data_IF_061401256678
#
_entry.id   IF_061401256678
#
_cell.length_a   1.000
_cell.length_b   1.000
_cell.length_c   1.000
_cell.angle_alpha   90.00
_cell.angle_beta   90.00
_cell.angle_gamma   90.00
#
_symmetry.space_group_name_H-M   'P 1'
#
loop_
_entity.id
_entity.type
_entity.pdbx_description
1 polymer ?
#
# COMPACT_ATOMS: atom_id res chain seq x y z
N UNK A 1 -4.36 -20.48 16.49
CA UNK A 1 -3.28 -20.79 15.80
C UNK A 1 -2.64 -19.31 15.82
N UNK A 2 -1.44 -19.78 15.45
CA UNK A 2 -0.33 -18.17 15.59
C UNK A 2 -0.27 -18.54 13.46
N UNK A 3 -0.57 -16.99 13.22
CA UNK A 3 -0.56 -16.98 11.52
C UNK A 3 0.91 -16.92 11.62
N UNK A 4 1.85 -17.05 10.77
CA UNK A 4 3.03 -16.46 10.22
C UNK A 4 2.59 -15.81 8.98
N UNK A 5 2.70 -14.94 9.11
CA UNK A 5 3.10 -13.77 7.76
C UNK A 5 4.56 -13.23 7.47
N UNK A 6 4.75 -13.44 6.25
CA UNK A 6 6.66 -12.81 5.50
C UNK A 6 5.90 -11.77 4.87
N UNK A 7 6.94 -10.53 5.30
CA UNK A 7 6.89 -9.14 4.36
C UNK A 7 8.00 -9.31 3.36
N UNK A 8 8.23 -8.96 2.25
CA UNK A 8 8.68 -8.90 1.61
C UNK A 8 9.15 -6.97 0.91
N UNK A 9 10.02 -6.54 1.53
CA UNK A 9 10.06 -5.09 1.30
C UNK A 9 11.07 -4.70 0.40
N UNK A 10 10.75 -4.73 -0.95
CA UNK A 10 12.15 -4.32 -2.01
C UNK A 10 11.64 -2.89 -2.63
N UNK A 11 12.25 -1.80 -2.65
CA UNK A 11 12.43 -0.78 -2.96
C UNK A 11 11.15 -0.20 -1.93
N UNK A 12 10.80 0.94 -2.80
CA UNK A 12 9.61 1.68 -1.39
C UNK A 12 8.93 2.20 -2.34
N UNK A 13 7.27 1.71 -1.93
CA UNK A 13 5.95 2.57 -2.12
C UNK A 13 5.59 3.36 -0.67
N UNK A 14 4.35 4.71 -0.70
CA UNK A 14 4.06 4.63 0.29
C UNK A 14 3.68 3.89 1.15
N UNK A 15 2.79 3.02 0.69
CA UNK A 15 2.40 1.83 1.68
C UNK A 15 3.29 0.81 2.04
N UNK A 16 4.46 0.66 1.64
CA UNK A 16 5.66 0.11 2.18
C UNK A 16 5.52 0.12 3.97
N UNK A 17 6.05 1.47 4.20
CA UNK A 17 6.53 1.72 5.75
C UNK A 17 5.38 1.84 6.72
N UNK A 18 4.10 0.88 6.12
CA UNK A 18 2.81 0.99 6.97
C UNK A 18 2.02 -0.27 6.78
N UNK A 19 2.39 -1.28 6.33
CA UNK A 19 2.31 -2.52 5.67
C UNK A 19 2.09 -3.37 6.75
N UNK A 20 2.74 -4.12 7.72
CA UNK A 20 3.02 -4.63 8.63
C UNK A 20 2.41 -4.15 10.05
N UNK A 21 2.57 -2.34 9.88
CA UNK A 21 2.11 -2.04 10.98
C UNK A 21 0.50 -1.89 10.71
N UNK A 22 -0.34 -1.65 10.00
CA UNK A 22 -1.54 -1.72 9.62
C UNK A 22 -2.71 -3.40 9.95
N UNK A 23 -1.54 -4.39 10.54
CA UNK A 23 -2.24 -5.58 10.91
C UNK A 23 -2.33 -5.53 11.93
N UNK A 24 -1.41 -4.89 12.82
CA UNK A 24 -1.44 -4.87 14.43
C UNK A 24 -1.02 -3.56 14.91
N UNK A 25 -1.90 -2.55 15.21
CA UNK A 25 -2.00 -1.35 14.89
C UNK A 25 -1.47 -0.92 16.46
N UNK A 26 -1.61 -2.08 17.59
CA UNK A 26 -1.35 -1.94 18.62
C UNK A 26 -0.07 -2.87 19.31
N UNK A 27 0.56 -3.38 18.53
CA UNK A 27 1.37 -4.51 19.10
C UNK A 27 0.52 -5.52 20.32
N UNK A 28 -0.93 -6.25 19.94
CA UNK A 28 -1.77 -6.27 20.84
C UNK A 28 -2.53 -7.96 20.20
N UNK A 29 -1.79 -7.83 18.87
CA UNK A 29 -2.72 -9.32 18.43
C UNK A 29 -2.03 -10.78 19.02
N UNK A 30 -2.87 -11.52 19.12
CA UNK A 30 -1.80 -13.07 19.72
C UNK A 30 -2.17 -14.18 18.51
N UNK A 31 -2.92 -13.90 17.45
CA UNK A 31 -2.97 -14.87 16.27
C UNK A 31 -2.19 -14.41 15.23
N UNK A 32 -1.34 -13.51 14.81
CA UNK A 32 -0.58 -13.73 13.91
C UNK A 32 1.33 -13.27 14.36
N UNK A 33 1.71 -13.56 13.80
CA UNK A 33 3.64 -13.39 13.97
C UNK A 33 4.09 -13.21 12.60
N UNK A 34 4.90 -12.08 12.71
CA UNK A 34 4.99 -11.16 11.56
C UNK A 34 6.49 -11.09 10.74
N UNK A 35 7.14 -11.22 9.84
CA UNK A 35 8.48 -11.47 9.52
C UNK A 35 8.49 -10.56 8.53
N UNK A 36 9.28 -9.33 8.86
CA UNK A 36 10.00 -8.47 7.24
C UNK A 36 11.19 -8.60 7.40
N UNK A 37 11.78 -8.99 5.64
CA UNK A 37 13.08 -8.86 5.53
C UNK A 37 12.48 -8.15 3.90
N UNK A 38 13.82 -7.29 3.69
CA UNK A 38 13.70 -6.40 2.71
C UNK A 38 14.92 -5.73 2.10
N UNK A 39 15.53 -5.32 1.45
CA UNK A 39 16.48 -4.67 0.24
C UNK A 39 16.83 -3.19 0.54
N UNK A 40 16.11 -2.48 1.13
CA UNK A 40 15.82 -1.14 1.84
C UNK A 40 15.59 -0.75 0.11
N UNK A 41 16.15 0.56 -0.14
CA UNK A 41 15.74 0.74 -1.34
C UNK A 41 15.57 0.64 -2.99
N UNK A 42 16.90 -0.58 -2.84
CA UNK A 42 17.34 -1.49 -3.69
C UNK A 42 16.24 -2.14 -4.42
N UNK A 43 15.80 -2.54 -5.67
CA UNK A 43 14.87 -3.30 -6.37
C UNK A 43 15.61 -3.92 -7.11
N UNK A 44 16.64 -4.12 -7.40
CA UNK A 44 17.31 -5.16 -8.53
C UNK A 44 17.20 -6.53 -8.00
N UNK A 45 17.41 -7.25 -9.09
CA UNK A 45 17.33 -8.24 -9.05
C UNK A 45 18.14 -9.30 -7.96
N UNK A 46 19.57 -8.63 -8.09
CA UNK A 46 20.33 -9.64 -7.25
C UNK A 46 20.11 -9.34 -5.76
N UNK A 47 19.68 -8.62 -5.46
CA UNK A 47 18.89 -7.83 -3.71
C UNK A 47 17.99 -8.85 -3.56
N UNK A 48 16.90 -8.33 -4.61
CA UNK A 48 15.25 -9.00 -4.88
C UNK A 48 15.54 -10.40 -4.51
N UNK A 49 16.34 -11.12 -5.36
CA UNK A 49 16.42 -12.79 -5.48
C UNK A 49 16.96 -13.03 -3.80
N UNK A 50 18.13 -12.47 -3.56
CA UNK A 50 18.82 -12.95 -2.17
C UNK A 50 17.49 -12.93 -1.23
N UNK A 51 16.76 -11.27 -0.64
CA UNK A 51 15.76 -11.21 0.09
C UNK A 51 14.61 -12.38 0.00
N UNK A 52 14.38 -12.42 -1.60
CA UNK A 52 12.79 -13.70 -1.29
C UNK A 52 12.98 -14.90 -1.03
N UNK A 53 14.45 -15.48 -1.28
CA UNK A 53 15.12 -16.86 -1.03
C UNK A 53 14.95 -16.92 0.42
N UNK A 54 15.57 -15.94 0.76
CA UNK A 54 15.61 -15.76 2.76
C UNK A 54 13.98 -16.08 3.24
N UNK A 55 13.10 -15.43 2.40
CA UNK A 55 11.90 -15.43 3.27
C UNK A 55 10.70 -16.66 2.75
N UNK A 56 11.52 -17.11 1.67
CA UNK A 56 10.89 -18.71 1.40
C UNK A 56 11.11 -19.64 2.98
N UNK A 57 12.45 -19.63 2.93
CA UNK A 57 13.07 -20.40 3.80
C UNK A 57 12.55 -20.35 5.21
N UNK A 58 12.30 -19.05 5.78
CA UNK A 58 11.30 -19.05 6.86
C UNK A 58 9.88 -19.30 6.97
N UNK A 59 9.39 -20.16 5.49
CA UNK A 59 8.30 -21.03 5.68
C UNK A 59 7.25 -20.22 6.34
N UNK A 60 6.98 -19.31 6.01
CA UNK A 60 5.45 -18.06 6.74
C UNK A 60 3.87 -19.03 5.90
N UNK A 61 2.55 -18.98 6.65
CA UNK A 61 1.84 -19.36 6.08
C UNK A 61 1.24 -18.64 4.58
N UNK A 62 1.65 -17.50 4.48
CA UNK A 62 2.00 -16.59 3.49
C UNK A 62 2.90 -15.38 3.19
N UNK A 63 3.26 -15.01 1.77
CA UNK A 63 4.57 -13.90 1.67
C UNK A 63 3.46 -12.57 0.98
N UNK A 64 4.00 -11.86 1.47
CA UNK A 64 3.69 -10.26 0.78
C UNK A 64 4.27 -10.00 0.43
N UNK A 65 4.38 -9.64 -0.88
CA UNK A 65 5.89 -8.80 -1.28
C UNK A 65 5.24 -7.12 -1.27
N UNK A 66 6.04 -6.69 -1.44
CA UNK A 66 5.69 -5.07 -1.55
C UNK A 66 6.69 -3.82 -2.52
N UNK A 67 6.51 -3.58 -2.91
CA UNK A 67 7.48 -2.80 -3.64
C UNK A 67 6.88 -2.00 -5.09
N UNK A 68 7.81 -0.91 -5.56
CA UNK A 68 7.54 -0.22 -6.79
C UNK A 68 7.10 -1.17 -8.28
N UNK A 69 6.66 -0.60 -9.11
CA UNK A 69 6.54 -1.71 -10.24
C UNK A 69 6.92 -2.72 -10.49
N UNK A 70 5.32 -4.04 -10.07
CA UNK A 70 5.63 -5.22 -10.58
C UNK A 70 6.26 -5.82 -11.59
N UNK A 71 6.50 -5.43 -12.44
CA UNK A 71 6.51 -5.65 -13.96
C UNK A 71 7.97 -5.29 -14.18
N UNK A 72 8.55 -4.56 -13.43
CA UNK A 72 10.40 -4.21 -13.39
C UNK A 72 10.93 -5.78 -12.79
N UNK A 73 11.93 -5.91 -13.71
CA UNK A 73 13.30 -7.02 -13.60
C UNK A 73 13.15 -7.66 -11.90
N UNK A 74 13.83 -6.76 -10.89
CA UNK A 74 13.57 -7.36 -9.51
C UNK A 74 12.51 -7.73 -8.72
N UNK A 75 11.18 -7.03 -9.42
CA UNK A 75 9.66 -7.91 -8.36
C UNK A 75 9.23 -8.53 -9.64
N UNK A 76 9.91 -8.94 -10.78
CA UNK A 76 9.46 -9.88 -11.98
C UNK A 76 10.43 -10.83 -11.15
N UNK A 77 11.44 -11.21 -10.76
CA UNK A 77 12.54 -11.85 -10.00
C UNK A 77 11.91 -12.29 -8.90
N UNK A 78 10.98 -11.64 -7.88
CA UNK A 78 10.88 -12.37 -6.76
C UNK A 78 8.90 -12.69 -7.37
N UNK A 79 8.21 -12.50 -8.47
CA UNK A 79 7.50 -13.13 -8.68
C UNK A 79 7.78 -14.41 -8.93
N UNK A 80 8.69 -14.86 -10.00
CA UNK A 80 8.84 -16.51 -10.24
C UNK A 80 9.45 -16.94 -9.34
N UNK A 81 10.06 -16.27 -8.06
CA UNK A 81 10.56 -17.09 -7.04
C UNK A 81 9.36 -17.68 -5.82
N UNK A 82 8.54 -16.64 -5.89
CA UNK A 82 7.39 -16.84 -4.86
C UNK A 82 6.38 -18.08 -5.50
N UNK A 83 5.73 -17.82 -6.75
CA UNK A 83 4.95 -18.46 -7.81
C UNK A 83 5.91 -19.90 -7.60
N UNK A 84 7.27 -20.09 -7.47
CA UNK A 84 7.85 -21.61 -7.64
C UNK A 84 8.00 -21.98 -5.61
N UNK A 85 7.78 -21.57 -5.32
CA UNK A 85 7.86 -21.67 -3.39
C UNK A 85 7.01 -22.59 -2.83
N UNK A 86 5.61 -22.87 -3.72
CA UNK A 86 4.34 -22.89 -3.03
C UNK A 86 3.83 -22.59 -2.16
N UNK A 87 4.55 -21.82 -1.39
CA UNK A 87 3.36 -20.66 -0.47
C UNK A 87 2.98 -19.56 -1.12
N UNK A 88 1.24 -19.55 0.12
CA UNK A 88 0.49 -18.51 -0.99
C UNK A 88 1.14 -16.83 -0.81
N UNK A 89 1.39 -16.67 -2.19
CA UNK A 89 1.55 -15.12 -2.11
C UNK A 89 1.33 -13.86 -2.82
N UNK A 90 0.75 -12.88 -2.08
CA UNK A 90 0.25 -11.72 -2.68
C UNK A 90 1.35 -10.42 -2.98
N UNK A 91 1.20 -9.75 -4.75
CA UNK A 91 2.41 -9.01 -4.71
C UNK A 91 1.52 -7.48 -4.92
N UNK A 92 1.83 -6.80 -3.98
CA UNK A 92 1.55 -5.00 -3.55
C UNK A 92 2.47 -4.24 -4.56
N UNK A 93 1.92 -3.25 -5.21
CA UNK A 93 2.17 -2.27 -5.92
C UNK A 93 1.96 -1.54 -6.65
N UNK A 94 2.00 -0.87 -7.42
CA UNK A 94 1.58 0.66 -8.26
C UNK A 94 0.95 0.76 -9.48
N UNK A 95 0.08 1.47 -9.81
CA UNK A 95 -0.16 1.48 -10.80
C UNK A 95 0.36 0.95 -12.14
N UNK A 96 1.76 1.38 -12.58
CA UNK A 96 2.49 0.21 -13.76
C UNK A 96 2.39 -1.30 -13.36
N UNK A 97 1.88 -1.98 -12.43
CA UNK A 97 1.92 -3.04 -12.14
C UNK A 97 0.47 -3.65 -12.53
N UNK A 98 -0.56 -2.87 -13.41
CA UNK A 98 -1.40 -3.46 -13.96
C UNK A 98 -1.25 -3.93 -15.31
N UNK A 99 -0.22 -3.28 -15.88
CA UNK A 99 0.11 -4.41 -17.17
C UNK A 99 0.18 -5.36 -17.19
N UNK A 100 0.57 -6.26 -15.77
CA UNK A 100 1.05 -7.52 -15.46
C UNK A 100 0.42 -8.01 -14.82
N UNK A 101 -0.95 -7.43 -14.67
CA UNK A 101 -2.16 -8.11 -13.92
C UNK A 101 -2.53 -9.61 -13.60
N UNK A 102 -2.45 -9.82 -15.54
CA UNK A 102 -2.90 -11.37 -15.80
C UNK A 102 -1.76 -12.40 -15.39
N UNK A 103 -0.78 -11.73 -16.28
CA UNK A 103 0.30 -13.07 -15.58
C UNK A 103 0.72 -13.48 -13.83
N UNK A 104 0.49 -12.38 -13.45
CA UNK A 104 0.51 -12.97 -12.25
C UNK A 104 -0.35 -13.34 -11.50
N UNK A 105 -1.70 -13.68 -12.41
CA UNK A 105 -2.98 -14.59 -11.61
C UNK A 105 -2.84 -15.82 -12.56
N UNK A 106 -2.08 -15.76 -13.53
CA UNK A 106 -1.51 -17.15 -14.14
C UNK A 106 0.04 -17.90 -13.58
N UNK A 107 0.62 -16.91 -13.11
CA UNK A 107 1.79 -17.41 -12.16
C UNK A 107 1.19 -18.39 -10.52
N UNK A 108 -0.13 -17.87 -10.25
CA UNK A 108 -0.81 -18.61 -8.79
C UNK A 108 -0.62 -18.03 -8.20
N UNK A 109 0.14 -16.14 -8.19
CA UNK A 109 -0.33 -15.01 -7.22
C UNK A 109 -1.40 -14.12 -7.25
N UNK A 110 -1.66 -13.59 -6.02
CA UNK A 110 -2.29 -12.38 -5.53
C UNK A 110 -1.64 -11.43 -6.37
N UNK A 111 -2.68 -10.36 -6.24
CA UNK A 111 -2.10 -9.20 -6.19
C UNK A 111 -3.06 -7.69 -6.12
N UNK A 112 -2.49 -6.84 -5.47
CA UNK A 112 -3.14 -5.15 -4.16
C UNK A 112 -2.41 -4.11 -5.57
N UNK A 113 -2.85 -3.93 -6.63
CA UNK A 113 -2.40 -2.95 -7.14
C UNK A 113 -2.54 -1.23 -7.22
N UNK A 114 -2.03 -0.56 -6.47
CA UNK A 114 -2.87 0.81 -5.70
C UNK A 114 -2.94 2.14 -6.31
N UNK A 115 -3.48 2.47 -7.56
CA UNK A 115 -3.55 3.38 -8.49
C UNK A 115 -3.00 4.94 -7.71
N UNK A 116 -3.50 5.35 -6.30
CA UNK A 116 -3.25 6.68 -5.71
C UNK A 116 -1.85 6.43 -4.73
N UNK A 117 -0.96 5.31 -5.14
CA UNK A 117 0.34 5.59 -4.70
C UNK A 117 1.43 5.57 -5.66
N UNK A 118 1.69 6.62 -5.97
CA UNK A 118 2.27 7.63 -7.22
C UNK A 118 3.98 7.11 -6.66
N UNK A 119 4.73 7.00 -8.08
CA UNK A 119 5.77 7.47 -8.41
C UNK A 119 6.15 8.97 -8.00
N UNK A 120 7.62 8.98 -6.83
CA UNK A 120 8.23 9.99 -6.43
C UNK A 120 8.96 10.63 -7.76
N UNK A 121 9.20 12.30 -7.67
CA UNK A 121 9.85 12.93 -8.44
C UNK A 121 11.42 12.42 -7.75
N UNK A 122 12.18 11.43 -8.44
CA UNK A 122 13.67 10.99 -8.19
C UNK A 122 14.44 11.48 -8.99
N UNK A 123 14.64 12.63 -9.28
CA UNK A 123 15.69 13.36 -9.37
C UNK A 123 16.49 13.51 -8.74
N UNK A 124 18.32 13.94 -8.64
CA UNK A 124 19.57 14.20 -7.82
C UNK A 124 19.11 15.82 -7.44
N UNK A 125 18.64 16.66 -8.60
CA UNK A 125 19.10 17.78 -8.18
C UNK A 125 17.89 18.35 -7.47
N UNK A 126 16.63 17.34 -6.63
CA UNK A 126 15.43 18.15 -6.56
C UNK A 126 15.41 16.99 -5.01
N UNK A 127 15.23 15.63 -5.26
CA UNK A 127 14.75 14.84 -4.36
C UNK A 127 16.36 14.18 -3.08
N UNK A 128 16.48 15.06 -2.31
CA UNK A 128 17.16 14.82 -1.04
C UNK A 128 16.52 13.90 -0.38
N UNK A 129 17.15 13.47 0.86
CA UNK A 129 16.40 12.66 1.85
C UNK A 129 15.58 13.20 2.57
N UNK A 130 15.50 14.34 2.82
CA UNK A 130 14.68 15.51 3.32
C UNK A 130 12.97 15.66 2.52
N UNK A 131 13.54 15.57 1.12
CA UNK A 131 12.33 16.20 0.77
C UNK A 131 11.49 14.80 0.19
N UNK A 132 12.37 13.23 -0.24
CA UNK A 132 11.66 12.06 -0.02
C UNK A 132 10.92 11.87 1.31
N UNK A 133 11.07 11.82 2.61
CA UNK A 133 10.41 11.85 3.58
C UNK A 133 8.77 12.56 4.04
N UNK A 134 9.48 13.59 3.31
CA UNK A 134 8.33 15.01 3.18
C UNK A 134 7.05 14.21 2.07
N UNK A 135 7.65 13.69 1.70
CA UNK A 135 6.64 13.02 0.11
C UNK A 135 5.87 11.92 0.45
N UNK A 136 6.43 10.92 0.80
CA UNK A 136 5.85 9.70 1.76
C UNK A 136 5.05 9.89 3.00
N UNK A 137 5.36 10.92 3.82
CA UNK A 137 4.63 11.76 5.07
C UNK A 137 3.22 12.19 4.10
N UNK A 138 3.04 12.59 2.88
CA UNK A 138 1.99 13.28 2.50
C UNK A 138 1.35 11.42 1.48
N UNK A 139 1.75 11.35 1.06
CA UNK A 139 1.53 10.16 0.76
C UNK A 139 0.77 8.82 1.55
N UNK A 140 1.38 8.80 2.68
CA UNK A 140 0.79 8.05 3.89
C UNK A 140 -0.51 8.40 4.26
N UNK A 141 -0.57 9.92 4.40
CA UNK A 141 -2.03 10.43 4.79
C UNK A 141 -2.47 10.44 3.78
N UNK A 142 -2.42 10.44 2.82
CA UNK A 142 -3.68 10.22 1.38
C UNK A 142 -3.71 8.87 1.49
N UNK A 143 -2.85 7.81 1.54
CA UNK A 143 -3.23 5.87 1.60
C UNK A 143 -4.51 6.33 2.93
N UNK A 144 -4.06 6.62 3.98
CA UNK A 144 -4.85 6.08 4.85
C UNK A 144 -6.11 7.11 4.78
N UNK A 145 -6.23 8.37 4.72
CA UNK A 145 -7.35 8.95 4.50
C UNK A 145 -8.30 8.87 3.46
N UNK A 146 -7.84 8.27 2.45
CA UNK A 146 -8.59 8.05 0.80
C UNK A 146 -9.33 6.35 1.43
N UNK A 147 -8.89 5.61 2.11
CA UNK A 147 -9.12 4.04 2.34
C UNK A 147 -8.87 3.31 1.35
N UNK A 148 -7.63 3.53 0.97
CA UNK A 148 -6.82 2.44 0.43
C UNK A 148 -5.77 1.68 1.14
N UNK A 149 -5.46 2.15 2.47
CA UNK A 149 -4.71 1.84 3.57
C UNK A 149 -6.08 0.39 3.92
N UNK A 150 -7.56 0.87 4.34
CA UNK A 150 -8.03 -0.12 4.53
C UNK A 150 -8.90 -1.50 3.56
N UNK A 151 -8.38 -1.05 2.28
CA UNK A 151 -8.67 -1.69 1.44
C UNK A 151 -7.48 -3.21 1.55
N UNK A 152 -6.18 -2.47 1.74
CA UNK A 152 -4.81 -3.46 1.90
C UNK A 152 -5.25 -4.33 3.07
N UNK A 153 -5.58 -3.63 4.32
CA UNK A 153 -5.81 -3.69 5.23
C UNK A 153 -6.92 -5.19 5.70
N UNK A 154 -7.66 -5.36 5.07
CA UNK A 154 -9.02 -6.13 5.00
C UNK A 154 -8.80 -7.11 3.73
N UNK A 155 -7.71 -6.82 2.85
CA UNK A 155 -7.20 -7.93 2.08
C UNK A 155 -6.58 -9.17 2.43
N UNK A 156 -5.51 -8.77 3.31
CA UNK A 156 -4.64 -9.17 4.42
C UNK A 156 -5.08 -10.33 5.14
N UNK A 157 -6.16 -8.97 6.19
CA UNK A 157 -7.08 -10.11 7.29
C UNK A 157 -7.53 -11.44 6.69
N UNK A 158 -8.39 -11.02 5.66
CA UNK A 158 -9.21 -12.14 5.12
C UNK A 158 -8.10 -12.95 4.64
N UNK A 159 -6.54 -13.01 4.37
CA UNK A 159 -5.79 -14.21 3.92
C UNK A 159 -5.69 -14.68 5.84
N UNK A 160 -5.61 -14.32 6.58
CA UNK A 160 -4.94 -14.35 7.77
C UNK A 160 -6.30 -15.35 8.46
N UNK A 161 -7.83 -14.88 8.46
CA UNK A 161 -8.81 -15.55 8.60
C UNK A 161 -8.96 -16.90 7.73
N UNK A 162 -8.37 -16.59 6.83
CA UNK A 162 -8.80 -18.43 5.70
C UNK A 162 -7.53 -19.26 6.62
N UNK A 163 -6.33 -18.89 7.36
CA UNK A 163 -5.57 -19.56 7.28
C UNK A 163 -6.18 -20.36 9.18
N UNK A 164 -6.28 -19.35 9.78
CA UNK A 164 -7.18 -19.60 11.19
C UNK A 164 -8.57 -20.95 11.29
N UNK A 165 -9.17 -20.75 9.90
CA UNK A 165 -10.16 -21.40 9.42
C UNK A 165 -9.77 -23.03 8.99
N UNK A 166 -8.56 -22.85 8.76
CA UNK A 166 -8.09 -24.36 8.12
C UNK A 166 -8.64 -24.24 6.66
N UNK A 167 -8.80 -23.01 5.61
CA UNK A 167 -9.18 -23.10 4.70
C UNK A 167 -8.15 -23.13 3.55
N UNK A 168 -8.67 -22.85 2.26
CA UNK A 168 -7.38 -22.50 1.36
C UNK A 168 -7.50 -21.19 0.87
N UNK A 169 -6.35 -20.30 1.03
CA UNK A 169 -6.05 -18.69 1.21
C UNK A 169 -6.83 -18.20 -0.56
N UNK A 170 -7.61 -17.93 -0.19
CA UNK A 170 -8.54 -16.91 -1.43
C UNK A 170 -7.65 -15.92 -1.87
N UNK A 171 -6.67 -15.94 -2.84
CA UNK A 171 -5.59 -14.63 -2.78
C UNK A 171 -6.16 -13.54 -3.53
N UNK A 172 -6.19 -12.16 -3.07
CA UNK A 172 -6.64 -10.74 -3.59
C UNK A 172 -6.24 -10.64 -5.17
N UNK A 173 -7.07 -10.17 -5.94
CA UNK A 173 -7.13 -9.91 -7.43
C UNK A 173 -7.52 -8.48 -7.19
N UNK A 174 -6.91 -7.63 -6.58
CA UNK A 174 -7.35 -6.03 -6.45
C UNK A 174 -6.49 -5.52 -7.06
N UNK A 175 -7.31 -4.23 -7.99
CA UNK A 175 -6.79 -3.00 -7.95
C UNK A 175 -7.61 -1.64 -7.72
N UNK A 176 -6.82 -1.53 -6.81
CA UNK A 176 -7.38 -0.12 -5.69
C UNK A 176 -7.79 1.32 -6.92
N UNK A 177 -8.87 1.27 -7.24
CA UNK A 177 -9.76 2.59 -8.00
C UNK A 177 -10.06 3.21 -6.44
N UNK A 178 -10.27 4.77 -7.34
CA UNK A 178 -11.07 5.86 -5.87
C UNK A 178 -12.18 5.29 -5.34
N UNK A 179 -12.99 4.76 -6.08
CA UNK A 179 -14.56 4.18 -5.81
C UNK A 179 -14.29 2.93 -4.16
N UNK A 180 -13.35 2.32 -4.88
CA UNK A 180 -13.01 1.02 -4.23
C UNK A 180 -12.48 1.58 -2.63
N UNK A 181 -11.63 2.49 -2.99
CA UNK A 181 -10.74 2.99 -1.90
C UNK A 181 -12.10 3.79 -0.98
N UNK A 182 -12.86 4.84 -1.61
CA UNK A 182 -13.40 5.62 -0.71
C UNK A 182 -14.64 5.13 -0.32
N UNK A 183 -15.45 3.60 -0.63
CA UNK A 183 -16.61 3.47 0.03
C UNK A 183 -15.83 2.31 1.18
N UNK A 184 -14.42 1.77 1.20
CA UNK A 184 -13.66 1.00 2.27
C UNK A 184 -13.94 1.91 3.56
N UNK A 185 -13.75 3.25 3.73
CA UNK A 185 -13.73 4.40 4.62
C UNK A 185 -15.77 4.51 5.27
N UNK A 186 -16.52 4.09 4.56
CA UNK A 186 -18.15 4.23 5.10
C UNK A 186 -18.02 5.68 5.11
N UNK A 187 -17.36 6.55 4.90
CA UNK A 187 -17.83 8.43 5.36
C UNK A 187 -19.47 8.12 5.52
N UNK A 188 -19.78 8.64 6.45
CA UNK A 188 -21.07 9.27 7.01
C UNK A 188 -21.38 10.82 6.20
N UNK A 189 -20.07 11.45 6.00
CA UNK A 189 -20.42 12.66 5.72
C UNK A 189 -20.24 13.05 3.45
N UNK A 190 -21.24 12.98 2.94
CA UNK A 190 -20.75 13.13 1.62
C UNK A 190 -20.02 13.62 0.81
N UNK A 191 -19.36 15.13 1.57
CA UNK A 191 -18.76 16.27 1.06
C UNK A 191 -17.35 15.46 1.41
N UNK A 192 -17.04 14.85 2.84
CA UNK A 192 -15.86 14.21 3.31
C UNK A 192 -15.77 13.17 2.28
N UNK A 193 -16.83 12.38 1.63
CA UNK A 193 -16.48 11.25 0.03
C UNK A 193 -15.87 11.93 -0.60
N UNK A 194 -16.24 13.26 -1.33
CA UNK A 194 -16.00 13.99 -2.54
C UNK A 194 -14.54 14.61 -2.39
N UNK A 195 -14.13 14.88 -0.83
CA UNK A 195 -12.29 15.27 -0.94
C UNK A 195 -11.69 14.33 -0.75
N UNK A 196 -12.25 12.57 -0.52
CA UNK A 196 -11.23 11.96 -0.74
C UNK A 196 -11.13 11.48 -1.97
N UNK A 197 -12.35 11.63 -2.64
CA UNK A 197 -12.17 11.20 -4.04
C UNK A 197 -11.08 11.61 -4.56
N UNK A 198 -11.12 13.13 -4.44
CA UNK A 198 -10.55 14.94 -5.61
C UNK A 198 -8.63 14.38 -4.86
N UNK A 199 -9.10 13.71 -3.93
CA UNK A 199 -7.27 13.26 -3.49
C UNK A 199 -6.76 12.32 -3.82
N UNK A 200 -7.50 10.96 -4.08
CA UNK A 200 -7.06 10.05 -4.67
C UNK A 200 -6.82 10.28 -6.16
N UNK A 201 -7.39 11.12 -6.66
CA UNK A 201 -7.35 11.41 -8.19
C UNK A 201 -6.18 12.54 -8.20
N UNK A 202 -5.93 13.59 -7.41
CA UNK A 202 -4.98 13.71 -7.34
C UNK A 202 -3.58 13.61 -7.22
N UNK A 203 -3.43 11.91 -6.31
CA UNK A 203 -2.29 11.07 -6.04
C UNK A 203 -2.09 10.60 -7.17
N UNK A 204 -3.20 9.76 -7.86
CA UNK A 204 -2.74 8.83 -8.84
C UNK A 204 -2.00 9.91 -10.15
N UNK A 205 -3.04 11.05 -10.26
CA UNK A 205 -2.03 12.45 -10.92
C UNK A 205 -0.65 12.90 -11.04
N UNK A 206 0.13 12.61 -9.47
CA UNK A 206 0.85 12.73 -9.17
C UNK A 206 2.13 12.12 -10.27
N UNK A 207 1.83 10.66 -10.42
CA UNK A 207 2.71 9.53 -11.19
C UNK A 207 2.88 10.65 -12.50
N UNK A 208 1.58 10.67 -13.23
CA UNK A 208 2.01 10.99 -14.77
C UNK A 208 2.63 12.36 -14.41
N UNK A 209 2.71 13.29 -13.65
CA UNK A 209 3.56 14.37 -13.59
C UNK A 209 4.90 13.92 -13.22
N UNK A 210 5.30 12.82 -12.21
CA UNK A 210 6.57 12.79 -11.91
C UNK A 210 7.50 11.73 -13.29
N UNK A 211 6.55 10.97 -13.48
CA UNK A 211 6.76 10.11 -15.15
C UNK A 211 7.21 11.20 -16.14
N UNK A 212 6.76 12.22 -16.47
CA UNK A 212 7.25 13.49 -17.65
C UNK A 212 8.81 14.12 -16.90
N UNK A 213 8.91 14.31 -15.58
CA UNK A 213 9.96 14.98 -15.10
C UNK A 213 11.12 14.16 -15.02
N UNK A 214 10.56 12.77 -14.63
CA UNK A 214 11.60 11.60 -14.30
C UNK A 214 12.20 11.56 -15.99
N UNK A 215 11.01 10.94 -16.97
CA UNK A 215 11.94 10.15 -18.03
C UNK A 215 11.67 10.95 -19.43
N UNK A 216 11.11 11.96 -19.20
CA UNK A 216 10.42 12.21 -20.50
C UNK A 216 11.27 13.89 -21.02
N UNK A 217 11.67 14.63 -19.90
CA UNK A 217 11.87 16.07 -20.02
C UNK A 217 13.59 15.76 -19.72
N UNK A 218 14.38 16.29 -20.51
CA UNK A 218 15.70 16.47 -20.49
C UNK A 218 16.40 17.83 -19.93
N UNK A 219 15.72 18.91 -19.97
CA UNK A 219 16.37 19.85 -19.82
C UNK A 219 16.11 20.16 -17.89
N UNK A 220 17.44 20.69 -17.43
CA UNK A 220 17.18 20.74 -15.92
C UNK A 220 16.06 21.84 -15.80
N UNK A 221 15.84 22.69 -16.30
CA UNK A 221 15.73 24.06 -15.40
C UNK A 221 13.89 23.68 -16.14
N UNK A 222 13.41 22.34 -16.76
CA UNK A 222 12.19 22.16 -17.34
C UNK A 222 11.77 21.22 -16.12
N UNK A 223 12.87 20.02 -15.96
CA UNK A 223 12.29 18.74 -15.25
C UNK A 223 12.48 19.32 -13.78
N UNK A 224 13.13 20.28 -13.20
CA UNK A 224 13.07 20.50 -11.56
C UNK A 224 11.62 20.99 -11.19
N UNK A 225 11.21 21.77 -12.00
CA UNK A 225 10.00 22.42 -11.87
C UNK A 225 9.06 21.05 -11.74
N UNK A 226 8.79 20.57 -12.71
CA UNK A 226 7.91 19.49 -13.07
C UNK A 226 7.90 18.54 -12.03
N UNK A 227 9.10 18.21 -11.66
CA UNK A 227 8.79 16.82 -10.51
C UNK A 227 8.54 17.83 -9.04
N UNK A 228 9.31 19.34 -8.43
CA UNK A 228 8.42 20.11 -7.31
C UNK A 228 7.41 20.09 -7.89
N UNK A 229 6.76 20.18 -8.46
CA UNK A 229 4.88 20.55 -8.76
C UNK A 229 4.41 19.60 -8.50
N UNK A 230 4.55 17.82 -8.95
CA UNK A 230 4.07 16.65 -8.89
C UNK A 230 4.06 16.86 -6.49
N UNK A 231 5.44 17.09 -6.04
CA UNK A 231 5.24 17.24 -4.63
C UNK A 231 4.33 17.91 -4.30
N UNK A 232 3.95 19.14 -4.66
CA UNK A 232 3.27 20.02 -4.28
C UNK A 232 1.50 19.61 -4.56
N UNK A 233 1.41 18.84 -5.86
CA UNK A 233 0.17 18.30 -6.02
C UNK A 233 0.00 16.95 -4.71
N UNK A 234 1.23 15.99 -4.50
CA UNK A 234 0.47 14.99 -3.20
C UNK A 234 0.34 16.01 -2.06
N UNK A 235 0.94 16.74 -1.44
CA UNK A 235 0.87 17.97 -0.65
C UNK A 235 -0.15 18.38 -0.29
N UNK A 236 -1.22 18.33 -1.66
CA UNK A 236 -2.47 19.32 -1.36
C UNK A 236 -3.84 18.40 -1.48
N UNK A 237 -2.97 16.82 -1.78
CA UNK A 237 -4.13 15.94 -1.64
C UNK A 237 -3.67 15.71 -0.22
N UNK A 238 -3.02 15.45 0.28
CA UNK A 238 -2.83 14.92 1.59
C UNK A 238 -3.71 16.08 2.71
N UNK A 239 -3.46 17.53 2.37
CA UNK A 239 -4.63 18.40 2.84
C UNK A 239 -6.16 18.06 2.50
N UNK A 240 -6.20 17.47 1.48
CA UNK A 240 -7.54 17.32 0.76
C UNK A 240 -8.40 16.31 2.00
N UNK A 241 -7.22 15.27 2.06
CA UNK A 241 -7.98 14.07 3.02
C UNK A 241 -7.95 14.18 4.59
N UNK A 242 -7.32 15.40 5.01
CA UNK A 242 -7.24 15.86 6.66
C UNK A 242 -8.87 16.95 6.52
N UNK A 243 -9.05 17.70 5.52
CA UNK A 243 -10.29 18.43 5.43
C UNK A 243 -11.38 17.02 5.62
N UNK A 244 -11.43 15.71 4.74
CA UNK A 244 -12.40 14.98 4.93
C UNK A 244 -12.24 14.51 6.26
N UNK A 245 -11.22 14.35 6.87
CA UNK A 245 -11.28 13.39 7.98
C UNK A 245 -11.81 14.98 9.74
N UNK A 246 -11.55 16.13 9.05
CA UNK A 246 -12.32 17.20 10.12
C UNK A 246 -14.08 16.93 9.78
N UNK A 247 -14.36 16.68 8.92
CA UNK A 247 -15.58 17.01 7.89
C UNK A 247 -16.30 15.52 8.87
N UNK A 248 -15.82 14.34 9.00
CA UNK A 248 -16.69 13.39 9.54
C UNK A 248 -16.04 13.86 11.35
N UNK A 249 -15.28 14.28 11.85
CA UNK A 249 -15.18 14.72 13.51
C UNK A 249 -16.01 15.51 13.29
N UNK A 250 -16.05 16.39 12.98
CA UNK A 250 -17.12 17.39 13.16
C UNK A 250 -18.89 16.81 13.32
N UNK A 251 -19.03 15.57 12.56
CA UNK A 251 -20.14 15.21 12.86
C UNK A 251 -20.25 13.45 14.08
N UNK A 252 -19.34 13.53 14.98
CA UNK A 252 -18.97 12.13 15.61
C UNK A 252 -19.16 11.12 14.70
N UNK A 253 -18.60 10.80 13.54
CA UNK A 253 -19.18 9.89 12.48
C UNK A 253 -17.60 9.51 12.27
N UNK A 254 -16.40 9.30 12.76
CA UNK A 254 -15.40 8.96 12.03
C UNK A 254 -14.85 7.13 12.19
N UNK A 255 -15.54 6.44 10.81
CA UNK A 255 -15.53 4.91 10.69
C UNK A 255 -14.27 4.60 11.21
N UNK A 256 -14.06 3.79 12.38
CA UNK A 256 -12.40 3.20 12.82
C UNK A 256 -12.99 1.61 13.20
N UNK A 257 -12.28 0.88 12.46
CA UNK A 257 -11.99 -1.10 12.55
C UNK A 257 -10.97 -1.32 12.92
N UNK A 258 -10.74 -1.28 14.56
CA UNK A 258 -9.20 -1.94 15.19
C UNK A 258 -9.86 -3.23 15.14
N UNK A 259 -8.29 -3.64 15.18
CA UNK A 259 -8.26 -5.13 15.48
C UNK A 259 -8.46 -5.30 17.19
N UNK A 260 -9.24 -6.49 17.63
CA UNK A 260 -9.24 -6.97 18.75
C UNK A 260 -8.32 -7.83 19.19
N UNK A 261 -7.74 -8.24 20.10
CA UNK A 261 -6.52 -9.39 20.47
C UNK A 261 -7.09 -10.95 20.08
N UNK A 262 -7.78 -11.05 19.71
CA UNK A 262 -7.73 -12.25 18.66
C UNK A 262 -7.96 -12.43 17.32
N UNK A 263 -7.58 -10.57 16.87
CA UNK A 263 -7.48 -10.91 15.43
C UNK A 263 -8.95 -10.30 14.83
N UNK A 264 -10.03 -10.33 15.30
CA UNK A 264 -11.25 -10.18 14.66
C UNK A 264 -11.11 -8.28 14.39
N UNK A 265 -11.75 -7.82 13.63
CA UNK A 265 -11.68 -6.79 12.95
C UNK A 265 -13.01 -5.68 13.33
N UNK A 266 -12.97 -5.18 14.52
CA UNK A 266 -14.21 -4.29 15.43
C UNK A 266 -14.48 -3.38 14.46
N UNK A 267 -15.81 -2.49 14.73
CA UNK A 267 -16.01 -1.50 14.45
C UNK A 267 -16.92 -0.25 15.03
N UNK A 268 -16.38 1.09 14.95
CA UNK A 268 -16.84 2.26 15.30
C UNK A 268 -17.03 3.28 14.79
N UNK A 269 -17.95 4.16 14.99
CA UNK A 269 -18.35 5.28 14.77
C UNK A 269 -18.04 6.57 15.63
N UNK A 270 -18.43 6.40 16.40
CA UNK A 270 -18.72 7.88 17.55
C UNK A 270 -17.49 7.42 18.35
N UNK A 271 -16.66 8.98 18.99
CA UNK A 271 -15.79 8.76 19.61
C UNK A 271 -15.96 8.55 21.30
N UNK A 272 -17.22 7.84 21.63
CA UNK A 272 -17.30 7.45 23.22
C UNK A 272 -17.54 6.34 23.08
N UNK A 273 -17.94 5.68 22.13
CA UNK A 273 -18.28 4.12 21.65
C UNK A 273 -17.06 3.21 21.85
N UNK A 274 -17.74 1.98 22.37
CA UNK A 274 -16.56 0.95 22.03
C UNK A 274 -16.80 0.07 20.95
N UNK A 275 -15.03 -0.37 20.22
CA UNK A 275 -15.48 -0.91 19.35
C UNK A 275 -16.31 -1.80 19.81
N UNK A 276 -17.30 -2.82 18.33
CA UNK A 276 -17.46 -4.07 18.30
C UNK A 276 -17.57 -4.77 17.45
#
# INVERSE_FOLDING_TARGET
MVVKIGILKCGNIGMSPIIDLCLDERADRNDIDVRVLGSGAKMNPDQVEEVSKKMVEEKPDFIVYIGPNPAAPGPKKAREILAASGIPSVIIGDAPGIKDKDAMAEQGLGYVLIKCDPMIGARRQFLDPVEMAMFNADVIRVLAGTGALRVVQNAIDEMVFAVEEGKEISLPKIVITEQKAVDAMDFANPYAKAKAMAAFVMAEKTADIDVKGCFMTKEMEKYIPIVASAHETIRYAAKMVDEARELEKATDAVSRKPHAGDGKILNKCKLMEKPE
#
